data_IF_149278919796
#
_entry.id   IF_149278919796
#
_cell.length_a   1.000
_cell.length_b   1.000
_cell.length_c   1.000
_cell.angle_alpha   90.00
_cell.angle_beta   90.00
_cell.angle_gamma   90.00
#
_symmetry.space_group_name_H-M   'P 1'
#
loop_
_entity.id
_entity.type
_entity.pdbx_description
1 polymer ?
#
# COMPACT_ATOMS: atom_id res chain seq x y z
N UNK A 1 5.29 -13.47 14.12
CA UNK A 1 5.00 -12.91 12.70
C UNK A 1 4.13 -11.51 13.35
N UNK A 2 2.51 -11.81 13.19
CA UNK A 2 1.93 -10.45 13.43
C UNK A 2 2.45 -9.49 14.09
N UNK A 3 3.17 -9.43 15.33
CA UNK A 3 3.80 -8.06 16.02
C UNK A 3 4.88 -7.30 14.99
N UNK A 4 5.43 -8.31 13.94
CA UNK A 4 6.57 -7.82 13.12
C UNK A 4 5.71 -6.68 11.89
N UNK A 5 4.83 -7.72 11.78
CA UNK A 5 3.62 -7.20 10.76
C UNK A 5 2.98 -5.78 11.08
N UNK A 6 2.64 -5.77 12.18
CA UNK A 6 1.93 -4.73 12.93
C UNK A 6 3.22 -3.31 13.02
N UNK A 7 4.57 -3.44 13.20
CA UNK A 7 5.46 -2.76 13.24
C UNK A 7 5.46 -2.19 12.14
N UNK A 8 5.92 -3.10 10.95
CA UNK A 8 6.24 -2.81 9.69
C UNK A 8 4.57 -1.52 9.48
N UNK A 9 3.97 -1.84 9.59
CA UNK A 9 2.39 -1.07 9.42
C UNK A 9 2.78 -0.17 9.46
N UNK A 10 2.91 0.68 11.20
CA UNK A 10 2.99 1.41 11.97
C UNK A 10 4.08 2.55 11.45
N UNK A 11 5.23 2.11 11.01
CA UNK A 11 6.37 2.65 10.17
C UNK A 11 6.01 2.96 8.69
N UNK A 12 5.22 2.11 8.03
CA UNK A 12 4.75 2.45 6.76
C UNK A 12 4.08 3.82 6.93
N UNK A 13 3.11 3.38 7.80
CA UNK A 13 1.64 5.03 7.59
C UNK A 13 2.52 5.90 8.40
N UNK A 14 3.29 5.91 9.13
CA UNK A 14 4.23 7.19 9.00
C UNK A 14 5.53 7.81 8.19
N UNK A 15 5.17 6.95 7.35
CA UNK A 15 6.09 7.80 6.08
C UNK A 15 5.16 7.63 4.85
N UNK A 16 4.18 7.28 4.76
CA UNK A 16 3.49 6.75 3.54
C UNK A 16 2.37 8.41 3.84
N UNK A 17 1.64 8.25 5.05
CA UNK A 17 0.96 9.40 5.34
C UNK A 17 1.05 10.68 5.19
N UNK A 18 2.39 11.25 5.88
CA UNK A 18 2.52 12.80 5.27
C UNK A 18 3.22 12.87 4.11
N UNK A 19 3.55 12.07 3.10
CA UNK A 19 4.58 11.75 2.17
C UNK A 19 3.27 12.08 0.97
N UNK A 20 2.12 11.56 0.76
CA UNK A 20 0.77 11.48 0.32
C UNK A 20 -0.30 12.59 0.55
N UNK A 21 0.08 13.31 1.82
CA UNK A 21 -0.44 14.33 2.29
C UNK A 21 0.20 15.93 1.08
N UNK A 22 1.57 15.32 1.37
CA UNK A 22 2.45 16.65 0.86
C UNK A 22 2.43 16.59 -0.46
N UNK A 23 2.70 15.52 -1.11
CA UNK A 23 2.07 15.28 -2.70
C UNK A 23 0.96 16.48 -3.37
N UNK A 24 -0.25 15.52 -2.69
CA UNK A 24 -1.40 16.20 -2.88
C UNK A 24 -1.61 17.69 -2.23
N UNK A 25 -0.61 18.04 -1.22
CA UNK A 25 -0.97 19.34 -0.74
C UNK A 25 -0.45 20.20 -1.97
N UNK A 26 0.82 19.98 -2.39
CA UNK A 26 1.61 20.84 -3.59
C UNK A 26 1.05 20.69 -4.87
N UNK A 27 -0.25 19.90 -5.53
CA UNK A 27 -0.75 19.77 -6.48
C UNK A 27 -2.45 19.99 -6.55
N UNK A 28 -2.89 20.08 -5.40
CA UNK A 28 -3.94 20.57 -5.12
C UNK A 28 -4.46 22.16 -4.88
N UNK A 29 -3.05 23.14 -4.80
CA UNK A 29 -3.90 24.43 -4.79
C UNK A 29 -4.00 24.89 -3.33
N UNK A 30 -3.47 24.14 -2.74
CA UNK A 30 -3.74 24.79 -1.15
C UNK A 30 -5.16 24.51 0.06
N UNK A 31 -5.54 23.18 -0.35
CA UNK A 31 -6.15 22.82 0.56
C UNK A 31 -5.75 22.74 1.72
N UNK A 32 -6.41 23.18 3.02
CA UNK A 32 -5.93 23.45 4.57
C UNK A 32 -5.25 21.46 5.08
N UNK A 33 -4.07 22.09 5.39
CA UNK A 33 -3.08 21.00 5.58
C UNK A 33 -3.77 20.19 6.76
N UNK A 34 -4.55 20.77 7.67
CA UNK A 34 -5.06 20.62 8.66
C UNK A 34 -6.64 19.78 8.41
N UNK A 35 -6.58 19.76 7.67
CA UNK A 35 -7.87 18.83 7.12
C UNK A 35 -7.32 17.97 5.56
N UNK A 36 -6.41 18.57 5.63
CA UNK A 36 -6.08 16.76 4.33
C UNK A 36 -5.33 15.96 5.20
N UNK A 37 -4.62 16.18 5.73
CA UNK A 37 -3.79 15.07 6.72
C UNK A 37 -4.74 14.41 7.44
N UNK A 38 -5.83 14.36 8.07
CA UNK A 38 -6.74 13.29 8.81
C UNK A 38 -7.38 12.41 7.91
N UNK A 39 -7.29 13.34 6.57
CA UNK A 39 -8.63 12.45 5.41
C UNK A 39 -7.63 11.34 5.03
N UNK A 40 -6.51 11.82 4.48
CA UNK A 40 -5.28 10.66 4.33
C UNK A 40 -4.76 9.47 4.71
N UNK A 41 -4.60 10.50 6.26
CA UNK A 41 -4.09 9.64 7.50
C UNK A 41 -5.51 8.03 7.59
N UNK A 42 -6.65 8.48 7.53
CA UNK A 42 -7.91 7.70 7.63
C UNK A 42 -7.31 6.45 6.23
N UNK A 43 -7.47 7.03 5.10
CA UNK A 43 -7.34 6.24 4.16
C UNK A 43 -6.09 5.16 4.01
N UNK A 44 -4.99 5.71 4.44
CA UNK A 44 -3.81 5.19 4.45
C UNK A 44 -3.68 3.85 5.60
N UNK A 45 -4.15 4.65 6.61
CA UNK A 45 -4.47 3.46 8.00
C UNK A 45 -5.21 2.33 7.49
N UNK A 46 -6.53 2.77 7.13
CA UNK A 46 -7.59 1.57 6.66
C UNK A 46 -7.14 1.05 5.73
N UNK A 47 -6.34 1.81 4.44
CA UNK A 47 -6.26 0.48 3.35
C UNK A 47 -5.07 -0.30 3.85
N UNK A 48 -3.92 0.18 4.43
CA UNK A 48 -2.65 -0.77 4.95
C UNK A 48 -2.93 -1.75 5.99
N UNK A 49 -3.97 -1.24 6.95
CA UNK A 49 -4.47 -2.33 8.14
C UNK A 49 -5.50 -3.58 7.86
N UNK A 50 -6.64 -3.02 6.66
CA UNK A 50 -7.74 -4.13 5.85
C UNK A 50 -6.62 -4.70 5.13
N UNK A 51 -5.80 -4.68 4.06
CA UNK A 51 -5.63 -5.07 2.60
C UNK A 51 -3.99 -5.13 2.50
N UNK A 52 -3.09 -4.60 3.55
CA UNK A 52 -1.87 -4.20 3.59
C UNK A 52 -1.01 -5.05 4.44
N UNK A 53 -1.67 -5.43 5.87
CA UNK A 53 -1.52 -6.15 6.55
C UNK A 53 -1.54 -7.76 6.12
N UNK A 54 -2.76 -8.08 5.94
CA UNK A 54 -2.75 -9.58 5.00
C UNK A 54 -2.56 -9.89 4.35
N UNK A 55 -1.98 -9.28 3.21
CA UNK A 55 -1.28 -9.27 1.97
C UNK A 55 0.44 -9.73 2.25
N UNK A 56 0.57 -8.78 3.71
CA UNK A 56 2.29 -9.36 4.15
C UNK A 56 2.44 -10.52 4.96
N UNK A 57 1.34 -10.61 5.23
CA UNK A 57 1.38 -12.11 6.15
C UNK A 57 1.24 -13.37 5.23
N UNK A 58 0.20 -12.82 3.94
CA UNK A 58 0.46 -14.25 3.21
C UNK A 58 1.55 -14.07 2.29
N UNK A 59 2.02 -12.94 2.01
CA UNK A 59 3.19 -13.64 1.47
C UNK A 59 4.35 -13.89 1.82
N UNK A 60 4.69 -13.63 3.58
CA UNK A 60 5.44 -14.50 4.29
C UNK A 60 5.23 -16.02 4.23
N UNK A 61 4.27 -16.04 4.27
CA UNK A 61 3.46 -17.88 4.38
C UNK A 61 3.46 -18.79 2.83
N UNK A 62 3.75 -18.01 1.95
CA UNK A 62 3.68 -18.57 0.33
C UNK A 62 5.65 -18.46 0.55
N UNK A 63 6.45 -17.20 0.93
CA UNK A 63 7.80 -17.43 0.78
C UNK A 63 8.73 -18.04 1.73
N UNK A 64 7.77 -18.62 2.87
CA UNK A 64 8.13 -19.23 4.15
C UNK A 64 9.87 -20.58 3.96
N UNK A 65 9.71 -20.75 2.85
CA UNK A 65 10.60 -21.94 2.39
C UNK A 65 11.66 -22.06 1.51
N UNK A 66 11.76 -20.71 1.16
CA UNK A 66 13.08 -19.94 0.21
C UNK A 66 13.85 -19.66 0.91
N UNK A 67 14.99 -19.68 0.31
CA UNK A 67 16.29 -19.06 1.00
C UNK A 67 15.77 -17.65 0.91
N UNK A 68 16.69 -16.67 1.81
CA UNK A 68 16.22 -15.53 2.21
C UNK A 68 16.52 -14.45 0.94
N UNK A 69 17.34 -14.78 -0.34
CA UNK A 69 17.22 -13.72 -1.20
C UNK A 69 16.32 -13.76 -2.04
N UNK A 70 15.88 -15.46 -1.82
CA UNK A 70 14.72 -15.58 -2.75
C UNK A 70 13.53 -14.76 -2.31
N UNK A 71 13.12 -15.53 -1.05
CA UNK A 71 12.37 -15.17 -0.11
C UNK A 71 12.20 -13.07 -0.19
N UNK A 72 13.15 -12.52 0.18
CA UNK A 72 13.14 -11.12 -0.40
C UNK A 72 12.61 -10.63 -1.64
N UNK A 73 12.99 -10.98 -2.58
CA UNK A 73 12.30 -10.73 -3.91
C UNK A 73 11.05 -11.36 -4.54
N UNK A 74 10.78 -12.23 -4.25
CA UNK A 74 8.86 -12.90 -3.88
C UNK A 74 8.66 -11.86 -3.03
N UNK A 75 8.47 -11.66 -2.14
CA UNK A 75 8.00 -10.88 -0.94
C UNK A 75 7.73 -9.32 -1.79
N UNK A 76 8.81 -9.16 -2.21
CA UNK A 76 8.86 -7.60 -3.05
C UNK A 76 7.69 -7.62 -4.62
N UNK A 77 7.75 -8.13 -5.01
CA UNK A 77 6.65 -9.07 -6.29
C UNK A 77 5.26 -8.87 -5.73
N UNK A 78 4.75 -9.40 -4.69
CA UNK A 78 3.85 -9.90 -3.60
C UNK A 78 3.20 -8.54 -3.16
N UNK A 79 4.48 -7.74 -2.79
CA UNK A 79 3.74 -6.54 -2.29
C UNK A 79 3.15 -5.39 -3.18
N UNK A 80 3.87 -5.71 -4.21
CA UNK A 80 3.17 -4.69 -5.92
C UNK A 80 2.32 -5.06 -5.89
N UNK A 81 2.47 -6.28 -6.21
CA UNK A 81 1.46 -7.41 -7.32
C UNK A 81 -0.40 -7.02 -6.37
N UNK A 82 0.10 -7.25 -5.20
CA UNK A 82 -0.93 -6.75 -4.02
C UNK A 82 -1.42 -5.51 -4.18
N UNK A 83 -0.55 -4.62 -4.26
CA UNK A 83 -1.16 -2.70 -3.82
C UNK A 83 -1.50 -2.62 -5.42
N UNK A 84 -1.33 -3.67 -6.49
CA UNK A 84 -1.52 -2.80 -7.82
C UNK A 84 -2.76 -3.67 -7.48
N UNK A 85 -3.10 -4.49 -7.16
CA UNK A 85 -4.69 -4.90 -7.44
C UNK A 85 -5.42 -4.36 -6.44
N UNK A 86 -5.05 -3.95 -5.50
CA UNK A 86 -6.09 -3.09 -4.80
C UNK A 86 -7.03 -2.56 -5.35
N UNK A 87 -6.28 -1.66 -6.38
CA UNK A 87 -6.80 -0.61 -7.14
C UNK A 87 -8.41 -1.13 -7.84
N UNK A 88 -7.76 -2.53 -8.57
CA UNK A 88 -8.67 -3.25 -9.65
C UNK A 88 -9.80 -3.35 -8.48
N UNK A 89 -9.32 -4.13 -7.34
CA UNK A 89 -10.98 -4.48 -6.39
C UNK A 89 -11.39 -3.24 -5.77
N UNK A 90 -11.04 -2.01 -5.36
CA UNK A 90 -11.82 -0.90 -5.28
C UNK A 90 -12.49 -0.31 -6.51
N UNK A 91 -11.91 -0.46 -7.29
CA UNK A 91 -12.84 0.01 -9.01
C UNK A 91 -14.14 -1.25 -8.70
N UNK A 92 -14.11 -2.56 -8.90
CA UNK A 92 -14.83 -3.57 -8.93
C UNK A 92 -15.94 -3.07 -7.79
N UNK A 93 -15.24 -2.58 -6.45
CA UNK A 93 -16.36 -2.65 -5.24
C UNK A 93 -16.85 -0.99 -5.51
N UNK A 94 -16.50 -0.05 -5.66
CA UNK A 94 -16.99 1.27 -6.46
C UNK A 94 -17.81 1.58 -7.38
N UNK A 95 -17.06 1.13 -8.46
CA UNK A 95 -18.04 1.64 -9.25
C UNK A 95 -17.68 0.24 -10.47
N UNK A 96 -18.41 -0.07 -10.50
CA UNK A 96 -17.71 -1.53 -11.41
C UNK A 96 -18.42 -1.45 -13.19
N UNK A 97 -19.09 -0.71 -13.19
CA UNK A 97 -19.75 -0.24 -14.69
C UNK A 97 -19.10 0.61 -15.05
N UNK A 98 -17.89 1.22 -14.52
CA UNK A 98 -16.94 2.57 -15.34
C UNK A 98 -15.60 1.51 -15.77
N UNK A 99 -15.23 0.62 -14.46
CA UNK A 99 -14.46 -0.05 -14.90
C UNK A 99 -14.38 -1.12 -16.53
N UNK A 100 -15.99 -1.62 -16.28
CA UNK A 100 -15.72 -2.56 -17.15
C UNK A 100 -16.44 -2.09 -18.31
N UNK A 101 -17.05 -0.74 -18.92
CA UNK A 101 -17.74 -0.65 -19.66
C UNK A 101 -17.13 0.52 -20.20
N UNK A 102 -16.55 0.84 -19.43
CA UNK A 102 -15.46 2.78 -19.80
C UNK A 102 -14.25 2.57 -19.60
N UNK A 103 -13.41 1.49 -19.65
CA UNK A 103 -12.21 1.21 -18.73
C UNK A 103 -11.21 2.57 -19.31
N UNK A 104 -11.04 3.34 -20.08
CA UNK A 104 -10.66 4.59 -20.54
C UNK A 104 -10.79 5.68 -19.24
N UNK A 105 -11.75 6.13 -19.15
CA UNK A 105 -12.36 6.75 -17.95
C UNK A 105 -12.01 6.15 -16.61
N UNK A 106 -12.01 4.85 -16.52
CA UNK A 106 -11.63 4.26 -15.21
C UNK A 106 -10.34 4.45 -14.85
N UNK A 107 -9.38 4.15 -15.85
CA UNK A 107 -8.10 3.71 -15.61
C UNK A 107 -7.74 5.54 -15.54
N UNK A 108 -7.92 7.20 -16.14
CA UNK A 108 -7.67 7.99 -16.29
C UNK A 108 -7.78 8.27 -15.08
N UNK A 109 -9.00 8.23 -14.28
CA UNK A 109 -9.79 8.48 -12.96
C UNK A 109 -8.74 8.28 -11.58
N UNK A 110 -8.23 6.70 -11.77
CA UNK A 110 -7.50 5.83 -10.87
C UNK A 110 -6.06 5.94 -10.67
N UNK A 111 -5.73 7.03 -11.81
CA UNK A 111 -4.10 6.75 -12.25
C UNK A 111 -3.24 7.57 -11.07
N UNK A 112 -3.85 8.32 -10.11
CA UNK A 112 -3.23 8.93 -8.77
C UNK A 112 -3.24 7.97 -7.81
N UNK A 113 -4.16 7.33 -7.46
CA UNK A 113 -4.77 6.34 -6.27
C UNK A 113 -3.64 5.06 -7.31
N UNK A 114 -3.57 4.55 -8.28
CA UNK A 114 -2.27 3.86 -8.84
C UNK A 114 -1.18 3.54 -8.11
N UNK A 115 -0.39 5.06 -8.61
CA UNK A 115 0.75 5.44 -7.92
C UNK A 115 0.99 5.62 -6.81
N UNK A 116 -0.38 6.03 -6.06
CA UNK A 116 -0.40 6.16 -4.25
C UNK A 116 -0.10 4.58 -3.78
N UNK A 117 -1.07 3.27 -4.63
CA UNK A 117 -1.31 1.95 -3.90
C UNK A 117 0.25 1.49 -4.25
N UNK A 118 0.71 2.09 -5.58
CA UNK A 118 2.50 1.44 -5.67
C UNK A 118 3.14 1.86 -4.69
N UNK A 119 3.62 3.20 -4.31
CA UNK A 119 4.02 3.56 -3.91
C UNK A 119 4.35 3.43 -2.16
N UNK A 120 2.69 3.22 -1.81
CA UNK A 120 2.19 2.55 -0.47
C UNK A 120 3.03 1.12 -0.16
N UNK A 121 2.75 0.47 -1.23
CA UNK A 121 3.11 -1.11 -1.23
C UNK A 121 4.69 -1.86 -1.33
N UNK A 122 5.36 -0.70 -1.88
CA UNK A 122 7.32 -0.55 -1.89
C UNK A 122 7.01 -0.32 -0.56
N UNK A 123 6.92 0.72 0.44
CA UNK A 123 7.03 1.66 1.47
C UNK A 123 6.93 -0.04 2.31
N UNK A 124 5.96 -0.36 2.27
CA UNK A 124 5.41 -1.26 3.06
C UNK A 124 6.39 -2.41 3.33
N UNK A 125 6.77 -2.80 1.94
CA UNK A 125 7.49 -4.11 1.86
C UNK A 125 9.02 -3.59 2.74
N UNK A 126 9.45 -2.59 2.51
CA UNK A 126 10.36 -1.98 2.74
C UNK A 126 10.79 -2.26 4.54
N UNK A 127 9.74 -1.55 5.22
CA UNK A 127 9.24 -1.34 6.31
C UNK A 127 9.09 -2.90 7.32
N UNK A 128 8.96 -3.91 6.08
CA UNK A 128 8.58 -5.46 6.72
C UNK A 128 9.96 -5.85 6.77
N UNK A 129 10.90 -5.72 5.46
CA UNK A 129 11.95 -6.77 5.41
C UNK A 129 12.98 -6.07 6.38
N UNK A 130 12.89 -3.97 6.48
CA UNK A 130 13.83 -3.81 7.68
C UNK A 130 13.70 -4.38 9.01
N UNK A 131 12.15 -4.41 9.61
CA UNK A 131 11.63 -4.82 10.42
C UNK A 131 11.92 -6.19 10.65
N UNK A 132 11.86 -7.08 9.94
CA UNK A 132 12.30 -8.65 9.44
C UNK A 132 13.78 -8.80 10.14
N UNK A 133 14.78 -8.07 9.48
CA UNK A 133 16.50 -7.69 9.61
C UNK A 133 16.91 -7.41 10.72
N UNK A 134 16.03 -6.70 11.60
CA UNK A 134 16.43 -6.32 12.99
C UNK A 134 16.10 -7.35 13.85
N UNK A 135 15.02 -8.49 13.56
CA UNK A 135 14.41 -9.37 14.69
C UNK A 135 15.29 -10.60 14.79
N UNK A 136 16.12 -10.51 13.76
CA UNK A 136 16.91 -12.04 13.83
C UNK A 136 16.54 -13.41 13.20
N UNK A 137 15.47 -12.50 12.17
CA UNK A 137 14.52 -14.19 11.80
C UNK A 137 14.63 -14.27 10.28
#
# INVERSE_FOLDING_TARGET
MLLRKFLAFLLASIIITPTLTAVLYLTSGGIFLSVLLPIIALYVVGGLFSYGIPASVLSDWLTQKMTEVKRRQYSFWFHVLSGVSFIFILGILADPSTLFNDFITYWTSMYPFFFGALFAAIVLWFCDEWVRKKRGN
#
